data_IF_321802585687
#
_entry.id   IF_321802585687
#
_cell.length_a   1.000
_cell.length_b   1.000
_cell.length_c   1.000
_cell.angle_alpha   90.00
_cell.angle_beta   90.00
_cell.angle_gamma   90.00
#
_symmetry.space_group_name_H-M   'P 1'
#
loop_
_entity.id
_entity.type
_entity.pdbx_description
1 polymer ?
#
# COMPACT_ATOMS: atom_id res chain seq x y z
N UNK A 1 -7.86 12.09 61.81
CA UNK A 1 -7.42 10.79 60.76
C UNK A 1 -8.41 10.10 60.13
N UNK A 2 -9.50 10.90 59.28
CA UNK A 2 -10.80 9.99 58.93
C UNK A 2 -11.06 10.58 58.01
N UNK A 3 -10.61 11.31 57.07
CA UNK A 3 -11.39 12.02 56.23
C UNK A 3 -9.84 11.80 54.60
N UNK A 4 -8.89 11.19 55.19
CA UNK A 4 -8.38 10.91 53.73
C UNK A 4 -8.62 9.52 53.45
N UNK A 5 -9.21 8.83 53.80
CA UNK A 5 -9.63 7.41 53.72
C UNK A 5 -10.72 7.12 52.33
N UNK A 6 -11.60 8.46 52.99
CA UNK A 6 -12.78 8.19 52.01
C UNK A 6 -12.89 9.08 50.57
N UNK A 7 -11.75 9.92 50.53
CA UNK A 7 -10.75 10.19 48.96
C UNK A 7 -10.55 9.25 48.43
N UNK A 8 -9.46 8.56 48.88
CA UNK A 8 -8.73 7.81 48.03
C UNK A 8 -9.70 6.65 47.40
N UNK A 9 -10.87 5.99 48.43
CA UNK A 9 -11.82 5.08 48.14
C UNK A 9 -13.06 5.64 46.96
N UNK A 10 -13.03 6.86 46.85
CA UNK A 10 -14.00 7.37 45.94
C UNK A 10 -12.84 7.69 44.79
N UNK A 11 -11.52 7.81 44.62
CA UNK A 11 -10.80 8.04 43.41
C UNK A 11 -11.15 6.91 42.87
N UNK A 12 -10.93 5.47 43.74
CA UNK A 12 -10.51 4.11 42.76
C UNK A 12 -12.18 3.74 42.33
N UNK A 13 -12.95 4.59 43.19
CA UNK A 13 -14.18 3.85 42.09
C UNK A 13 -14.56 4.13 41.10
N UNK A 14 -14.08 5.31 40.83
CA UNK A 14 -14.31 6.68 39.71
C UNK A 14 -13.25 5.42 38.61
N UNK A 15 -11.78 5.37 38.67
CA UNK A 15 -10.95 4.92 37.72
C UNK A 15 -11.44 3.83 37.27
N UNK A 16 -12.23 2.65 38.13
CA UNK A 16 -12.79 1.70 38.00
C UNK A 16 -14.03 1.26 36.84
N UNK A 17 -14.60 2.49 36.98
CA UNK A 17 -16.05 3.20 36.44
C UNK A 17 -15.86 3.61 34.95
N UNK A 18 -14.45 4.22 35.06
CA UNK A 18 -13.88 4.71 34.00
C UNK A 18 -13.41 3.77 32.79
N UNK A 19 -12.69 2.77 33.74
CA UNK A 19 -12.15 1.82 32.97
C UNK A 19 -13.31 0.54 32.31
N UNK A 20 -14.14 0.60 33.29
CA UNK A 20 -15.05 -0.23 32.35
C UNK A 20 -15.60 0.18 31.22
N UNK A 21 -16.09 1.77 31.27
CA UNK A 21 -17.02 2.24 30.34
C UNK A 21 -15.99 2.54 28.78
N UNK A 22 -14.96 2.52 29.41
CA UNK A 22 -13.57 2.77 27.95
C UNK A 22 -14.01 1.49 27.45
N UNK A 23 -12.90 -0.46 27.96
CA UNK A 23 -13.72 -0.92 27.38
C UNK A 23 -14.80 -1.46 26.98
N UNK A 24 -16.51 -0.59 27.27
CA UNK A 24 -17.59 -1.08 26.74
C UNK A 24 -17.59 -0.85 25.91
N UNK A 25 -16.98 0.79 25.48
CA UNK A 25 -17.12 1.61 24.28
C UNK A 25 -15.95 0.94 22.97
N UNK A 26 -15.31 0.24 23.28
CA UNK A 26 -14.24 -0.38 22.65
C UNK A 26 -14.52 -1.80 21.83
N UNK A 27 -15.25 -2.59 22.97
CA UNK A 27 -15.83 -3.46 22.46
C UNK A 27 -17.18 -3.63 21.56
N UNK A 28 -17.97 -2.27 21.95
CA UNK A 28 -19.31 -1.88 20.86
C UNK A 28 -18.76 -1.40 19.40
N UNK A 29 -17.52 -0.76 19.96
CA UNK A 29 -16.98 -0.21 18.26
C UNK A 29 -16.45 -1.42 17.67
N UNK A 30 -15.77 -2.57 17.97
CA UNK A 30 -15.33 -3.52 17.60
C UNK A 30 -16.59 -4.55 16.69
N UNK A 31 -17.61 -4.34 17.43
CA UNK A 31 -18.40 -5.45 16.87
C UNK A 31 -19.48 -4.39 15.62
N UNK A 32 -19.15 -3.06 15.80
CA UNK A 32 -19.82 -2.42 14.37
C UNK A 32 -18.50 -1.96 13.54
N UNK A 33 -17.21 -2.02 13.56
CA UNK A 33 -16.60 -2.88 12.64
C UNK A 33 -16.96 -3.45 11.67
N UNK A 34 -17.41 -4.82 12.02
CA UNK A 34 -17.81 -5.94 10.77
C UNK A 34 -18.74 -6.10 10.56
N UNK A 35 -20.38 -5.34 11.23
CA UNK A 35 -21.53 -5.06 10.32
C UNK A 35 -21.38 -4.35 9.42
N UNK A 36 -20.78 -2.98 9.19
CA UNK A 36 -20.97 -1.73 8.42
C UNK A 36 -20.07 -2.08 7.03
N UNK A 37 -19.01 -2.72 7.47
CA UNK A 37 -17.72 -3.31 6.72
C UNK A 37 -17.96 -3.98 5.10
N UNK A 38 -18.90 -4.68 5.21
CA UNK A 38 -19.43 -5.86 3.88
C UNK A 38 -18.84 -4.79 2.51
N UNK A 39 -18.41 -5.63 2.00
CA UNK A 39 -18.46 -4.98 0.70
C UNK A 39 -19.80 -4.92 0.11
N UNK A 40 -20.38 -3.98 -1.03
CA UNK A 40 -21.35 -4.51 -1.38
C UNK A 40 -21.58 -5.46 -2.34
N UNK A 41 -22.46 -6.18 -2.11
CA UNK A 41 -22.76 -7.70 -3.24
C UNK A 41 -23.43 -6.71 -4.16
N UNK A 42 -22.54 -6.88 -5.30
CA UNK A 42 -22.68 -6.64 -6.42
C UNK A 42 -22.57 -7.99 -7.23
N UNK A 43 -24.05 -8.27 -7.98
CA UNK A 43 -24.02 -9.50 -8.66
C UNK A 43 -23.13 -8.97 -10.41
N UNK A 44 -22.54 -9.00 -10.35
CA UNK A 44 -21.23 -8.58 -11.40
C UNK A 44 -22.13 -8.98 -12.64
N UNK A 45 -22.95 -10.45 -12.78
CA UNK A 45 -23.18 -10.61 -14.04
C UNK A 45 -24.20 -10.17 -14.90
N UNK A 46 -24.30 -9.31 -14.92
CA UNK A 46 -25.38 -7.92 -15.99
C UNK A 46 -24.84 -6.47 -16.30
N UNK A 47 -24.01 -5.80 -15.15
CA UNK A 47 -23.87 -4.49 -14.98
C UNK A 47 -23.25 -3.77 -16.21
N UNK A 48 -22.01 -4.32 -16.76
CA UNK A 48 -21.16 -3.73 -17.86
C UNK A 48 -20.93 -4.15 -19.14
N UNK A 49 -21.62 -4.47 -19.88
CA UNK A 49 -21.98 -5.31 -20.81
C UNK A 49 -21.80 -3.89 -21.81
N UNK A 50 -20.83 -3.20 -22.78
CA UNK A 50 -21.45 -2.78 -23.88
C UNK A 50 -22.15 -3.11 -24.97
N UNK A 51 -22.88 -3.81 -25.42
CA UNK A 51 -23.57 -3.66 -25.99
C UNK A 51 -22.86 -3.25 -27.60
N UNK A 52 -22.72 -4.02 -28.47
CA UNK A 52 -22.05 -3.22 -29.74
C UNK A 52 -22.79 -2.27 -30.63
N UNK A 53 -22.52 -1.53 -31.15
CA UNK A 53 -22.50 -0.69 -32.60
C UNK A 53 -21.65 0.20 -33.19
N UNK A 54 -21.08 -0.98 -34.07
CA UNK A 54 -19.86 -0.29 -35.28
C UNK A 54 -20.60 0.90 -35.67
N UNK A 55 -19.63 1.73 -35.76
CA UNK A 55 -19.95 3.51 -36.43
C UNK A 55 -19.94 4.26 -35.67
N UNK A 56 -19.04 5.23 -35.93
CA UNK A 56 -18.33 6.73 -35.72
C UNK A 56 -17.84 7.63 -34.13
N UNK A 57 -16.94 7.60 -34.11
CA UNK A 57 -16.79 8.11 -32.95
C UNK A 57 -17.05 9.48 -32.81
N UNK A 58 -16.79 10.01 -31.48
CA UNK A 58 -17.40 11.64 -31.17
C UNK A 58 -18.46 12.15 -29.73
N UNK A 59 -18.90 10.42 -29.71
CA UNK A 59 -20.23 10.57 -28.23
C UNK A 59 -20.28 10.00 -27.61
N UNK A 60 -19.46 9.84 -26.31
CA UNK A 60 -20.07 8.78 -25.48
C UNK A 60 -21.26 9.25 -24.94
N UNK A 61 -22.83 8.84 -24.94
CA UNK A 61 -23.89 9.49 -24.48
C UNK A 61 -23.99 10.49 -23.12
N UNK A 62 -24.33 11.68 -23.05
CA UNK A 62 -24.77 11.78 -21.57
C UNK A 62 -25.78 10.89 -21.04
N UNK A 63 -26.21 9.87 -21.54
CA UNK A 63 -26.76 9.06 -20.43
C UNK A 63 -25.99 7.71 -20.34
N UNK A 64 -24.84 7.38 -20.90
CA UNK A 64 -24.08 6.48 -20.60
C UNK A 64 -23.38 6.79 -19.68
N UNK A 65 -22.52 8.35 -19.42
CA UNK A 65 -21.98 8.91 -18.26
C UNK A 65 -23.42 8.92 -16.83
N UNK A 66 -24.40 9.44 -16.99
CA UNK A 66 -25.08 9.40 -15.86
C UNK A 66 -25.22 8.01 -15.31
N UNK A 67 -25.83 7.15 -15.98
CA UNK A 67 -26.10 5.16 -15.95
C UNK A 67 -24.96 5.09 -15.11
N UNK A 68 -23.36 5.20 -15.56
CA UNK A 68 -21.93 5.13 -14.89
C UNK A 68 -21.80 5.71 -13.48
N UNK A 69 -22.49 6.85 -13.74
CA UNK A 69 -22.05 8.08 -12.49
C UNK A 69 -23.07 7.37 -11.34
N UNK A 70 -24.73 6.75 -11.61
CA UNK A 70 -25.32 6.14 -10.38
C UNK A 70 -24.70 4.71 -10.11
N UNK A 71 -23.55 3.97 -10.88
CA UNK A 71 -22.50 2.90 -10.36
C UNK A 71 -21.78 3.20 -9.52
N UNK A 72 -21.19 4.93 -9.62
CA UNK A 72 -20.26 4.80 -8.47
C UNK A 72 -20.28 5.44 -7.51
N UNK A 73 -21.54 6.26 -7.56
CA UNK A 73 -22.30 7.29 -6.19
C UNK A 73 -21.79 5.81 -4.62
N UNK A 74 -22.48 5.03 -5.01
CA UNK A 74 -22.65 4.03 -3.62
C UNK A 74 -21.24 3.83 -3.24
N UNK A 75 -20.47 3.59 -4.33
CA UNK A 75 -18.39 3.12 -4.16
C UNK A 75 -17.97 4.46 -3.18
N UNK A 76 -18.49 5.59 -3.65
CA UNK A 76 -17.85 6.89 -3.53
C UNK A 76 -18.70 7.44 -1.78
N UNK A 77 -19.47 6.80 -1.46
CA UNK A 77 -19.89 6.68 -0.47
C UNK A 77 -19.53 5.72 0.75
N UNK A 78 -19.05 4.91 0.04
CA UNK A 78 -18.79 3.89 1.01
C UNK A 78 -16.81 4.61 1.22
N UNK A 79 -16.28 5.44 0.53
CA UNK A 79 -14.79 6.54 0.24
C UNK A 79 -15.03 7.23 1.19
N UNK A 80 -16.34 8.21 1.36
CA UNK A 80 -16.51 9.31 2.24
C UNK A 80 -16.90 8.66 3.88
N UNK A 81 -17.36 7.49 3.82
CA UNK A 81 -17.43 7.19 4.92
C UNK A 81 -16.16 6.80 5.92
N UNK A 82 -14.96 5.53 4.73
CA UNK A 82 -13.56 5.48 5.35
C UNK A 82 -13.40 6.81 5.20
N UNK A 83 -13.26 8.19 4.48
CA UNK A 83 -12.27 9.23 5.41
C UNK A 83 -12.73 9.63 6.41
N UNK A 84 -14.35 9.55 6.68
CA UNK A 84 -14.87 10.65 7.93
C UNK A 84 -14.57 9.41 8.92
N UNK A 85 -14.48 7.90 8.66
CA UNK A 85 -13.50 7.29 9.97
C UNK A 85 -12.26 7.59 10.10
N UNK A 86 -11.19 7.57 9.47
CA UNK A 86 -9.90 8.28 9.57
C UNK A 86 -9.95 9.80 9.99
N UNK A 87 -11.27 10.42 9.50
CA UNK A 87 -10.79 11.80 10.74
C UNK A 87 -11.24 11.53 12.02
N UNK A 88 -11.97 11.08 12.60
CA UNK A 88 -12.74 10.83 13.55
C UNK A 88 -12.07 10.24 14.65
N UNK A 89 -10.30 9.48 13.96
CA UNK A 89 -9.55 8.77 14.87
C UNK A 89 -8.55 9.68 14.54
N UNK A 90 -7.78 10.34 13.82
CA UNK A 90 -7.16 11.46 13.74
C UNK A 90 -7.56 12.44 15.42
N UNK A 91 -9.06 12.88 15.10
CA UNK A 91 -9.66 13.84 16.15
C UNK A 91 -9.66 13.06 17.81
N UNK A 92 -9.88 12.09 17.58
CA UNK A 92 -10.04 11.27 18.79
C UNK A 92 -8.44 11.41 19.78
N UNK A 93 -7.18 11.08 18.54
CA UNK A 93 -5.88 10.90 19.30
C UNK A 93 -5.81 12.37 19.52
N UNK A 94 -5.65 13.45 19.23
CA UNK A 94 -5.23 14.47 19.30
C UNK A 94 -6.65 15.02 20.58
N UNK A 95 -7.41 14.75 21.21
CA UNK A 95 -8.57 15.36 21.84
C UNK A 95 -8.12 14.03 23.57
N UNK A 96 -7.18 13.16 22.84
CA UNK A 96 -7.05 12.17 24.27
C UNK A 96 -5.65 12.59 24.88
N UNK A 97 -5.24 13.49 24.34
CA UNK A 97 -3.20 13.50 24.36
C UNK A 97 -3.41 13.90 25.89
N UNK A 98 -3.79 14.26 26.86
CA UNK A 98 -3.81 14.04 28.25
C UNK A 98 -3.99 12.67 29.17
N UNK A 99 -4.37 12.01 28.37
CA UNK A 99 -5.29 10.51 29.17
C UNK A 99 -4.15 9.53 28.30
N UNK A 100 -3.35 9.55 27.53
CA UNK A 100 -2.97 8.35 26.36
C UNK A 100 -1.54 7.69 27.73
N UNK A 101 -2.12 7.05 28.62
CA UNK A 101 -1.50 5.84 29.26
C UNK A 101 -2.20 4.27 28.57
N UNK A 102 -3.52 4.73 27.87
CA UNK A 102 -4.12 3.38 27.15
C UNK A 102 -3.31 3.01 25.75
N UNK A 103 -3.12 1.66 26.20
CA UNK A 103 -2.48 0.56 25.34
C UNK A 103 -3.57 0.15 24.30
N UNK A 104 -4.35 0.45 24.63
CA UNK A 104 -5.55 0.62 23.86
C UNK A 104 -5.75 1.57 22.47
N UNK A 105 -5.19 2.52 21.93
CA UNK A 105 -4.92 3.00 21.08
C UNK A 105 -3.87 2.31 19.74
N UNK A 106 -3.11 1.44 20.41
CA UNK A 106 -2.25 0.73 19.62
C UNK A 106 -2.53 -0.08 18.40
N UNK A 107 -3.75 -1.17 18.84
CA UNK A 107 -4.69 -1.61 17.67
C UNK A 107 -5.57 -1.11 16.83
N UNK A 108 -6.28 0.33 17.27
CA UNK A 108 -6.77 0.89 16.45
C UNK A 108 -6.58 0.97 15.09
N UNK A 109 -5.68 1.26 14.47
CA UNK A 109 -4.78 1.50 13.71
C UNK A 109 -5.04 -0.13 12.40
N UNK A 110 -4.32 -0.45 12.98
CA UNK A 110 -4.41 -1.92 12.42
C UNK A 110 -5.58 -2.49 12.23
N UNK A 111 -6.55 -2.40 13.20
CA UNK A 111 -7.72 -3.07 13.05
C UNK A 111 -8.57 -2.29 11.92
N UNK A 112 -8.13 -1.12 12.08
CA UNK A 112 -8.92 0.10 10.41
C UNK A 112 -8.39 -0.28 9.46
N UNK A 113 -7.41 -0.72 9.45
CA UNK A 113 -6.55 -0.54 8.19
C UNK A 113 -7.00 -2.24 7.87
N UNK A 114 -7.22 -3.08 8.71
CA UNK A 114 -7.75 -4.40 7.96
C UNK A 114 -9.41 -4.08 7.69
N UNK A 115 -10.24 -2.97 8.20
CA UNK A 115 -11.26 -2.80 8.08
C UNK A 115 -11.39 -2.10 5.92
N UNK A 116 -10.50 -1.53 5.79
CA UNK A 116 -10.10 -0.98 4.56
C UNK A 116 -9.98 -2.12 3.50
N UNK A 117 -9.91 -2.91 3.97
CA UNK A 117 -8.65 -3.97 2.65
C UNK A 117 -10.01 -4.87 1.61
N UNK A 118 -11.50 -4.80 2.21
CA UNK A 118 -11.95 -5.55 1.15
C UNK A 118 -12.22 -4.42 0.25
N UNK A 119 -12.39 -2.91 0.25
CA UNK A 119 -12.80 -1.80 0.00
C UNK A 119 -11.74 -1.81 -1.19
N UNK A 120 -9.86 -1.80 -0.67
CA UNK A 120 -9.29 -1.71 -1.93
C UNK A 120 -9.19 -2.70 -2.59
N UNK A 121 -9.20 -4.08 -2.40
CA UNK A 121 -9.18 -5.33 -3.01
C UNK A 121 -10.48 -4.81 -4.27
N UNK A 122 -11.96 -4.42 -4.18
CA UNK A 122 -12.97 -4.58 -4.46
C UNK A 122 -12.69 -3.27 -5.79
N UNK A 123 -11.72 -1.96 -5.18
CA UNK A 123 -11.51 -1.11 -6.02
C UNK A 123 -10.15 -1.40 -7.33
N UNK A 124 -9.61 -1.88 -6.69
CA UNK A 124 -8.37 -2.67 -7.74
C UNK A 124 -8.68 -3.26 -8.50
N UNK A 125 -9.39 -4.86 -8.35
CA UNK A 125 -9.99 -6.19 -9.06
C UNK A 125 -10.51 -5.44 -10.02
N UNK A 126 -11.79 -4.59 -9.90
CA UNK A 126 -12.81 -4.28 -11.08
C UNK A 126 -12.03 -3.03 -11.55
N UNK A 127 -11.01 -2.33 -11.13
CA UNK A 127 -10.20 -1.41 -12.51
C UNK A 127 -9.28 -2.25 -13.10
N UNK A 128 -8.88 -3.32 -12.90
CA UNK A 128 -7.62 -3.98 -13.32
C UNK A 128 -7.36 -5.51 -13.73
N UNK A 129 -9.00 -6.15 -13.42
CA UNK A 129 -9.18 -7.64 -13.40
C UNK A 129 -9.04 -7.69 -15.04
N UNK A 130 -8.83 -8.62 -16.01
CA UNK A 130 -8.52 -8.60 -17.31
C UNK A 130 -9.39 -9.87 -16.84
N UNK A 131 -10.96 -10.18 -17.73
CA UNK A 131 -11.53 -11.43 -17.94
C UNK A 131 -11.53 -11.64 -20.06
N UNK A 132 -11.08 -12.32 -20.27
CA UNK A 132 -10.65 -12.90 -21.44
C UNK A 132 -12.70 -12.94 -21.74
N UNK A 133 -13.60 -13.17 -21.52
CA UNK A 133 -14.85 -12.89 -21.23
C UNK A 133 -16.11 -11.47 -21.23
N UNK A 134 -15.20 -10.74 -20.89
CA UNK A 134 -15.71 -9.14 -20.61
C UNK A 134 -15.20 -8.11 -21.01
N UNK A 135 -15.65 -7.65 -21.78
CA UNK A 135 -14.65 -6.39 -21.99
C UNK A 135 -14.37 -5.88 -21.26
N UNK A 136 -13.23 -4.82 -20.88
CA UNK A 136 -13.11 -3.70 -20.35
C UNK A 136 -13.49 -2.71 -20.00
N UNK A 137 -13.56 -2.00 -18.94
CA UNK A 137 -14.20 -1.09 -17.71
C UNK A 137 -13.58 -0.21 -18.88
N UNK A 138 -14.59 1.15 -19.38
CA UNK A 138 -14.31 2.15 -19.55
C UNK A 138 -13.04 3.28 -18.79
N UNK A 139 -12.40 3.72 -19.93
CA UNK A 139 -11.21 4.28 -19.10
C UNK A 139 -11.41 5.38 -17.97
N UNK A 140 -12.82 6.16 -18.20
CA UNK A 140 -13.34 7.23 -16.87
C UNK A 140 -13.73 6.41 -15.66
N UNK A 141 -14.77 5.26 -15.66
CA UNK A 141 -14.40 4.51 -14.40
C UNK A 141 -13.12 3.76 -13.61
N UNK A 142 -12.52 3.29 -14.93
CA UNK A 142 -11.20 2.67 -14.17
C UNK A 142 -10.53 3.62 -13.36
N UNK A 143 -10.05 5.00 -13.76
CA UNK A 143 -9.32 6.21 -13.75
C UNK A 143 -10.33 6.49 -12.39
N UNK A 144 -11.51 7.01 -12.04
CA UNK A 144 -12.33 7.19 -10.85
C UNK A 144 -12.35 5.93 -9.73
N UNK A 145 -12.38 4.77 -9.89
CA UNK A 145 -11.95 3.57 -9.15
C UNK A 145 -10.77 3.91 -7.90
N UNK A 146 -9.14 3.78 -9.31
CA UNK A 146 -8.29 4.19 -8.60
C UNK A 146 -7.79 5.11 -8.40
N UNK A 147 -8.40 6.05 -8.59
CA UNK A 147 -8.35 7.51 -7.70
C UNK A 147 -9.10 7.58 -6.77
N UNK A 148 -9.93 6.93 -6.17
CA UNK A 148 -10.72 6.39 -5.00
C UNK A 148 -9.61 5.87 -3.98
N UNK A 149 -9.04 4.41 -4.64
CA UNK A 149 -7.83 4.05 -4.08
C UNK A 149 -7.15 4.52 -3.48
N UNK A 150 -6.42 5.53 -4.26
CA UNK A 150 -5.06 6.70 -3.96
C UNK A 150 -5.91 7.53 -3.33
N UNK A 151 -6.97 8.03 -2.98
CA UNK A 151 -7.47 9.09 -1.76
C UNK A 151 -7.30 8.01 -0.33
N UNK A 152 -8.05 7.26 0.05
CA UNK A 152 -7.74 6.09 0.74
C UNK A 152 -6.63 5.69 1.43
N UNK A 153 -5.78 5.53 0.07
CA UNK A 153 -4.61 5.12 1.13
C UNK A 153 -3.62 6.38 1.43
N UNK A 154 -3.56 7.46 0.71
CA UNK A 154 -3.14 8.81 0.89
C UNK A 154 -3.44 9.16 2.47
N UNK A 155 -4.51 9.18 2.88
CA UNK A 155 -5.43 9.17 4.09
C UNK A 155 -5.28 8.36 5.33
N UNK A 156 -4.85 7.18 5.04
CA UNK A 156 -4.49 5.72 5.85
C UNK A 156 -3.12 6.00 6.30
N UNK A 157 -2.26 6.42 5.59
CA UNK A 157 -0.88 7.02 5.48
C UNK A 157 -0.46 7.97 6.41
N UNK A 158 -1.27 8.92 6.05
CA UNK A 158 -1.35 10.12 7.36
C UNK A 158 -1.46 9.99 8.52
N UNK A 159 -3.22 8.77 8.54
CA UNK A 159 -3.37 8.35 10.27
C UNK A 159 -2.15 7.52 10.68
N UNK A 160 -1.79 6.67 10.02
CA UNK A 160 -0.49 5.83 10.39
C UNK A 160 0.98 6.79 11.08
N UNK A 161 1.63 7.43 9.83
CA UNK A 161 2.31 8.46 10.64
C UNK A 161 1.66 9.21 12.11
N UNK A 162 0.65 9.74 11.85
CA UNK A 162 -0.01 10.71 13.07
C UNK A 162 0.57 9.76 14.42
N UNK A 163 -0.37 8.26 14.07
CA UNK A 163 -0.11 7.20 15.57
C UNK A 163 1.32 6.92 15.79
N UNK A 164 2.21 6.81 15.10
CA UNK A 164 3.77 6.53 15.12
C UNK A 164 4.09 7.82 15.63
N UNK A 165 3.89 9.13 15.31
CA UNK A 165 4.65 10.10 16.11
C UNK A 165 4.10 10.19 17.62
N UNK A 166 3.19 9.90 17.80
CA UNK A 166 3.21 9.54 19.23
C UNK A 166 3.43 8.39 19.93
N UNK A 167 4.14 7.73 19.04
CA UNK A 167 5.10 6.29 19.72
C UNK A 167 4.03 5.31 20.48
N UNK A 168 2.82 5.08 19.37
CA UNK A 168 1.79 4.13 19.45
C UNK A 168 2.13 2.71 19.08
N UNK A 169 3.15 2.54 18.54
CA UNK A 169 3.56 1.66 17.63
C UNK A 169 4.79 2.25 16.56
N UNK A 170 5.95 1.40 16.30
CA UNK A 170 6.66 1.27 15.59
C UNK A 170 6.60 0.91 13.80
N UNK A 171 7.65 1.70 13.11
CA UNK A 171 7.48 1.62 11.71
C UNK A 171 8.65 0.72 10.99
N UNK A 172 9.48 0.10 12.06
CA UNK A 172 10.54 -0.45 11.74
C UNK A 172 10.39 -1.83 11.37
N UNK A 173 10.42 -2.27 10.22
CA UNK A 173 10.36 -3.81 9.43
C UNK A 173 10.81 -4.60 10.49
N UNK A 174 11.92 -4.10 11.23
CA UNK A 174 11.86 -5.35 12.28
C UNK A 174 11.59 -5.90 13.60
N UNK A 175 10.73 -5.09 13.75
CA UNK A 175 9.61 -4.98 15.07
C UNK A 175 8.31 -5.77 14.48
N UNK A 176 8.49 -6.76 15.50
CA UNK A 176 6.94 -7.28 15.31
C UNK A 176 5.62 -7.20 15.52
N UNK A 177 5.65 -5.66 15.99
CA UNK A 177 4.68 -5.33 16.49
C UNK A 177 4.37 -4.07 15.76
N UNK A 178 5.75 -3.61 14.51
CA UNK A 178 5.68 -2.49 13.53
C UNK A 178 4.30 -2.55 12.81
N UNK A 179 3.79 -1.33 12.24
CA UNK A 179 3.23 -1.22 10.72
C UNK A 179 3.80 -0.41 10.14
N UNK A 180 4.81 -1.13 9.56
CA UNK A 180 5.96 -0.85 8.18
C UNK A 180 5.11 -0.11 7.15
N UNK A 181 3.95 -1.55 6.26
CA UNK A 181 3.09 -1.27 5.63
C UNK A 181 2.16 -1.62 5.50
N UNK A 182 0.96 -1.75 4.76
CA UNK A 182 -0.25 -2.59 4.87
C UNK A 182 -0.43 -2.43 3.16
N UNK A 183 -1.87 -3.00 3.32
CA UNK A 183 -2.25 -4.23 1.96
C UNK A 183 -2.97 -2.48 1.41
N UNK A 184 -3.06 -2.58 0.25
CA UNK A 184 -3.75 -1.68 -1.10
C UNK A 184 -4.35 -2.29 -2.02
N UNK A 185 -4.74 -3.45 -1.59
CA UNK A 185 -5.63 -4.44 -2.85
C UNK A 185 -4.67 -5.59 -3.72
N UNK A 186 -5.57 -6.01 -4.47
CA UNK A 186 -4.89 -6.74 -5.51
C UNK A 186 -5.92 -7.43 -6.68
N UNK A 187 -5.36 -7.42 -7.47
CA UNK A 187 -5.61 -7.19 -9.16
C UNK A 187 -5.52 -9.39 -9.74
N UNK A 188 -5.98 -9.30 -10.70
CA UNK A 188 -5.82 -10.53 -11.74
C UNK A 188 -5.86 -10.18 -13.21
N UNK A 189 -5.01 -10.48 -13.90
CA UNK A 189 -4.23 -10.12 -15.11
C UNK A 189 -4.22 -11.65 -15.41
N UNK A 190 -4.87 -11.66 -16.50
CA UNK A 190 -4.36 -13.21 -17.28
C UNK A 190 -3.96 -14.50 -15.99
N UNK A 191 -3.03 -15.31 -16.28
CA UNK A 191 -1.90 -15.95 -15.16
C UNK A 191 -1.83 -15.26 -14.47
N UNK A 192 -1.50 -14.10 -13.88
CA UNK A 192 -0.98 -13.35 -12.80
C UNK A 192 -1.80 -12.83 -11.91
N UNK A 193 -1.74 -13.38 -10.62
CA UNK A 193 -2.52 -13.15 -9.37
C UNK A 193 -1.57 -11.61 -8.88
N UNK A 194 -1.57 -10.51 -8.59
CA UNK A 194 -0.74 -9.38 -7.82
C UNK A 194 -1.49 -8.80 -6.78
N UNK A 195 -0.29 -8.89 -5.70
CA UNK A 195 -1.11 -8.42 -4.39
C UNK A 195 -0.01 -6.91 -3.76
N UNK A 196 -0.77 -6.28 -3.69
CA UNK A 196 -0.12 -4.79 -3.55
C UNK A 196 -0.12 -3.98 -2.13
N UNK A 197 0.84 -3.74 -1.52
CA UNK A 197 1.28 -3.48 -0.61
C UNK A 197 2.21 -1.62 -0.43
N UNK A 198 1.46 -0.88 0.71
CA UNK A 198 2.62 0.32 0.99
C UNK A 198 3.00 0.43 2.00
N UNK A 199 4.35 1.12 1.52
CA UNK A 199 4.77 1.66 2.94
C UNK A 199 4.62 3.11 3.32
N UNK A 200 4.29 2.52 4.75
CA UNK A 200 3.92 4.29 5.37
C UNK A 200 4.96 5.15 5.32
N UNK A 201 6.26 4.72 4.89
CA UNK A 201 7.57 5.88 4.88
C UNK A 201 8.17 5.42 4.03
N UNK A 202 9.23 5.88 3.53
CA UNK A 202 10.62 5.33 3.03
C UNK A 202 11.07 4.13 3.50
N UNK A 203 11.35 2.97 3.47
CA UNK A 203 12.49 2.03 4.25
C UNK A 203 13.01 1.13 3.92
N UNK A 204 14.23 1.01 4.55
CA UNK A 204 15.54 1.05 3.74
C UNK A 204 15.33 -0.49 2.78
N UNK A 205 15.65 -0.96 1.86
CA UNK A 205 15.57 -2.03 1.11
C UNK A 205 16.02 -3.14 1.77
N UNK A 206 16.98 -3.41 2.49
CA UNK A 206 17.84 -4.64 3.53
C UNK A 206 17.21 -3.83 4.65
N UNK A 207 16.88 -4.70 5.81
CA UNK A 207 16.80 -4.55 7.06
C UNK A 207 18.36 -4.41 8.03
N UNK A 208 19.19 -4.65 7.51
CA UNK A 208 20.43 -5.26 8.39
C UNK A 208 21.22 -4.36 7.34
N UNK A 209 21.20 -3.29 6.31
CA UNK A 209 21.96 -2.75 5.94
C UNK A 209 21.69 -1.37 4.74
N UNK A 210 22.68 -0.19 5.19
CA UNK A 210 21.72 1.00 4.15
C UNK A 210 22.57 0.95 3.02
N UNK A 211 22.06 0.52 1.81
CA UNK A 211 22.05 0.59 0.98
C UNK A 211 21.89 1.68 0.33
N UNK A 212 21.24 2.68 0.99
CA UNK A 212 20.50 4.33 0.01
C UNK A 212 19.40 3.92 -0.51
N UNK A 213 19.34 2.65 -0.61
CA UNK A 213 17.98 2.38 -1.36
C UNK A 213 17.02 2.24 -0.56
N UNK A 214 15.63 2.96 -1.12
CA UNK A 214 14.23 2.87 0.16
C UNK A 214 13.53 2.35 -0.32
N UNK A 215 12.83 1.36 0.23
CA UNK A 215 10.90 1.33 -0.52
C UNK A 215 10.18 1.87 -0.29
N UNK A 216 9.32 1.79 -1.07
CA UNK A 216 8.21 3.10 -0.61
C UNK A 216 6.77 1.67 -1.23
N UNK A 217 6.82 0.80 -2.39
CA UNK A 217 5.31 -0.18 -2.14
C UNK A 217 6.42 -1.24 -2.63
N UNK A 218 5.26 -2.67 -2.04
CA UNK A 218 5.50 -3.80 -2.78
C UNK A 218 4.74 -4.66 -3.41
N UNK A 219 5.14 -4.83 -4.17
CA UNK A 219 3.75 -6.01 -4.99
C UNK A 219 4.10 -7.78 -4.94
N UNK A 220 3.35 -8.48 -4.28
CA UNK A 220 3.61 -9.97 -4.82
C UNK A 220 2.83 -11.05 -6.50
N UNK A 221 3.91 -11.20 -7.14
CA UNK A 221 3.48 -11.64 -7.87
C UNK A 221 3.41 -12.87 -7.92
N UNK A 222 2.66 -14.01 -8.36
CA UNK A 222 2.13 -15.33 -8.08
C UNK A 222 1.45 -15.48 -9.66
N UNK A 223 1.85 -16.41 -10.28
CA UNK A 223 1.70 -17.26 -11.33
C UNK A 223 1.00 -18.60 -11.85
N UNK A 224 -0.04 -18.74 -12.00
CA UNK A 224 -0.72 -19.75 -12.44
C UNK A 224 0.23 -20.58 -13.18
N UNK A 225 0.89 -21.60 -12.91
CA UNK A 225 1.45 -22.76 -13.96
C UNK A 225 0.57 -23.96 -14.01
N UNK A 226 0.11 -23.56 -15.23
CA UNK A 226 -0.60 -25.23 -15.58
C UNK A 226 0.19 -26.37 -15.98
N UNK A 227 0.23 -26.55 -14.64
CA UNK A 227 1.21 -28.34 -14.75
C UNK A 227 0.55 -29.54 -15.59
N UNK A 228 0.43 -29.79 -16.59
CA UNK A 228 0.41 -30.95 -17.20
C UNK A 228 1.13 -32.26 -16.17
N UNK A 229 0.70 -32.20 -14.58
CA UNK A 229 1.75 -33.81 -14.56
C UNK A 229 1.36 -33.80 -12.65
N UNK A 230 1.63 -34.75 -12.32
CA UNK A 230 1.18 -35.20 -10.71
C UNK A 230 2.11 -34.22 -9.74
N UNK A 231 1.44 -33.08 -9.10
CA UNK A 231 2.11 -32.87 -8.17
C UNK A 231 3.59 -32.04 -7.66
N UNK A 232 3.40 -31.22 -8.94
CA UNK A 232 4.38 -29.92 -7.95
C UNK A 232 4.43 -28.62 -8.56
N UNK A 233 3.69 -27.63 -8.53
CA UNK A 233 3.18 -26.46 -8.58
C UNK A 233 4.10 -25.77 -7.50
N UNK A 234 5.34 -25.41 -8.53
CA UNK A 234 6.13 -24.19 -7.87
C UNK A 234 5.33 -23.09 -7.16
N UNK A 235 4.87 -23.11 -6.29
CA UNK A 235 4.47 -21.47 -6.00
C UNK A 235 5.29 -20.89 -5.65
N UNK A 236 6.11 -19.57 -6.56
CA UNK A 236 6.95 -19.35 -6.44
C UNK A 236 6.51 -17.82 -6.70
N UNK A 237 6.47 -17.15 -5.44
CA UNK A 237 6.01 -16.08 -5.46
C UNK A 237 7.18 -14.65 -5.60
N UNK A 238 7.19 -14.03 -7.09
CA UNK A 238 8.18 -13.02 -7.45
C UNK A 238 7.63 -11.97 -6.60
N UNK A 239 8.79 -11.21 -5.81
CA UNK A 239 9.38 -9.71 -4.95
C UNK A 239 9.29 -8.65 -6.24
N UNK A 240 8.28 -8.01 -6.39
CA UNK A 240 8.73 -6.51 -6.82
C UNK A 240 8.84 -5.29 -5.89
N UNK A 241 9.41 -4.34 -6.21
CA UNK A 241 9.31 -3.13 -5.43
C UNK A 241 9.54 -1.62 -5.82
N UNK A 242 8.77 -0.89 -5.28
CA UNK A 242 8.74 0.39 -5.93
C UNK A 242 9.61 1.18 -4.83
N UNK A 243 10.94 1.83 -5.58
CA UNK A 243 12.29 2.09 -4.37
C UNK A 243 12.83 3.82 -5.33
N UNK A 244 12.70 4.68 -4.13
CA UNK A 244 13.94 5.64 -4.03
C UNK A 244 15.40 5.51 -3.55
N UNK A 245 16.59 6.58 -4.71
CA UNK A 245 17.85 6.72 -3.84
C UNK A 245 17.94 8.24 -4.38
N UNK A 246 18.71 8.56 -3.25
CA UNK A 246 18.95 9.95 -3.36
C UNK A 246 20.44 10.06 -4.14
N UNK A 247 20.45 10.99 -5.19
CA UNK A 247 21.57 10.65 -6.27
C UNK A 247 22.21 12.20 -6.29
N UNK A 248 23.33 12.08 -5.33
CA UNK A 248 24.10 13.50 -5.33
C UNK A 248 25.04 13.54 -6.43
N UNK A 249 24.45 14.80 -7.28
CA UNK A 249 25.34 15.19 -8.78
C UNK A 249 26.42 15.67 -7.91
N UNK A 250 27.88 14.70 -8.75
CA UNK A 250 28.78 15.37 -8.33
C UNK A 250 29.15 16.47 -8.83
N UNK A 251 29.46 17.52 -8.25
CA UNK A 251 29.48 18.66 -9.12
C UNK A 251 30.76 18.73 -10.31
N UNK A 252 30.38 18.96 -11.42
CA UNK A 252 31.37 18.92 -12.11
C UNK A 252 32.67 19.49 -12.41
N UNK A 253 33.73 18.93 -12.17
CA UNK A 253 34.71 19.36 -12.14
C UNK A 253 35.45 19.73 -13.62
N UNK A 254 34.81 21.07 -13.77
CA UNK A 254 34.90 21.77 -15.09
C UNK A 254 36.29 22.70 -14.88
N UNK A 255 37.63 22.19 -14.68
CA UNK A 255 38.39 22.58 -14.57
C UNK A 255 38.80 23.50 -16.23
N UNK A 256 38.89 25.02 -15.61
CA UNK A 256 38.67 25.64 -16.82
C UNK A 256 38.95 27.42 -16.23
N UNK A 257 40.01 27.15 -15.19
CA UNK A 257 40.46 28.94 -15.06
C UNK A 257 39.67 30.12 -14.64
N UNK A 258 39.64 30.54 -13.89
CA UNK A 258 39.15 32.11 -13.46
C UNK A 258 39.02 32.24 -11.75
N UNK A 259 39.41 32.48 -10.85
CA UNK A 259 39.31 33.04 -9.78
C UNK A 259 37.85 33.23 -9.24
N UNK A 260 36.99 32.65 -8.25
CA UNK A 260 36.61 33.61 -7.23
C UNK A 260 36.76 32.21 -5.92
N UNK A 261 37.34 32.77 -4.75
CA UNK A 261 37.01 32.30 -3.36
C UNK A 261 35.15 32.36 -3.28
N UNK A 262 34.60 30.97 -3.33
CA UNK A 262 33.48 31.37 -2.69
C UNK A 262 33.09 30.49 -1.78
N UNK A 263 33.37 30.60 -0.36
CA UNK A 263 32.96 29.86 0.77
C UNK A 263 31.60 28.90 0.52
N UNK A 264 31.60 27.67 0.09
CA UNK A 264 31.31 26.75 0.35
C UNK A 264 30.01 26.34 1.32
N UNK A 265 29.08 27.27 1.98
CA UNK A 265 27.97 27.12 2.96
C UNK A 265 27.56 25.52 2.41
N UNK A 266 27.87 24.98 4.05
CA UNK A 266 26.95 23.30 4.04
C UNK A 266 25.79 23.42 3.30
N UNK A 267 25.14 24.49 3.09
CA UNK A 267 23.40 24.63 2.91
C UNK A 267 23.78 24.43 1.41
N UNK A 268 24.63 24.42 0.38
CA UNK A 268 24.80 24.76 -1.29
C UNK A 268 24.73 23.38 -1.56
N UNK A 269 25.08 22.19 -0.39
CA UNK A 269 25.39 21.05 -0.59
C UNK A 269 24.29 19.90 -0.48
N UNK A 270 23.50 20.65 -0.02
CA UNK A 270 21.74 20.26 0.02
C UNK A 270 20.90 20.39 -1.11
N UNK A 271 21.22 21.12 -2.15
CA UNK A 271 20.39 21.81 -2.66
C UNK A 271 20.90 20.79 -4.18
N UNK A 272 21.56 19.39 -4.34
CA UNK A 272 21.98 18.79 -5.20
C UNK A 272 21.37 17.20 -5.29
N UNK A 273 20.87 17.12 -4.33
CA UNK A 273 20.36 15.62 -4.08
C UNK A 273 18.84 15.56 -4.69
N UNK A 274 18.90 14.62 -5.98
CA UNK A 274 17.88 14.78 -6.71
C UNK A 274 17.37 13.05 -6.63
N UNK A 275 15.74 12.67 -6.00
CA UNK A 275 15.49 11.42 -5.29
C UNK A 275 15.37 10.50 -6.30
N UNK A 276 15.32 9.51 -6.98
CA UNK A 276 14.94 8.84 -8.48
C UNK A 276 14.73 7.95 -7.69
N UNK A 277 13.10 7.44 -8.46
CA UNK A 277 12.27 6.59 -8.11
C UNK A 277 12.57 5.45 -9.35
N UNK A 278 12.54 4.08 -8.82
CA UNK A 278 12.77 2.58 -10.06
C UNK A 278 11.88 1.88 -9.54
N UNK A 279 11.58 1.13 -10.34
CA UNK A 279 11.12 -0.26 -9.80
C UNK A 279 12.06 -1.25 -10.45
N UNK A 280 11.63 -2.00 -9.71
CA UNK A 280 12.53 -3.41 -9.53
C UNK A 280 12.45 -4.98 -8.58
N UNK A 281 13.15 -5.64 -9.93
CA UNK A 281 13.02 -7.25 -8.90
C UNK A 281 13.61 -7.68 -7.70
N UNK A 282 12.93 -7.92 -6.81
CA UNK A 282 13.85 -8.83 -5.70
C UNK A 282 14.53 -9.87 -5.93
N UNK A 283 15.96 -10.44 -5.55
CA UNK A 283 16.57 -11.06 -6.36
C UNK A 283 17.12 -11.91 -5.32
N UNK A 284 16.45 -12.82 -4.28
CA UNK A 284 16.88 -13.45 -2.47
C UNK A 284 18.14 -13.86 -3.37
N UNK A 285 19.34 -13.67 -2.21
CA UNK A 285 20.98 -14.44 -2.20
C UNK A 285 21.10 -14.79 -0.91
N UNK A 286 20.46 -14.47 0.20
CA UNK A 286 20.35 -15.41 1.53
C UNK A 286 19.39 -14.94 2.22
N UNK A 287 18.56 -16.59 2.67
CA UNK A 287 19.12 -17.97 2.64
C UNK A 287 18.74 -18.09 0.84
N UNK A 288 19.74 -18.91 0.25
CA UNK A 288 19.82 -19.40 -1.16
C UNK A 288 19.00 -20.17 -1.47
N UNK A 289 17.47 -19.77 -2.36
CA UNK A 289 16.49 -20.40 -2.56
C UNK A 289 16.97 -22.18 -3.01
N UNK A 290 18.21 -22.54 -3.58
CA UNK A 290 18.56 -22.97 -4.57
C UNK A 290 19.56 -24.27 -3.79
N UNK A 291 20.29 -23.75 -2.40
CA UNK A 291 21.51 -24.61 -1.71
C UNK A 291 20.92 -24.67 -0.29
N UNK A 292 19.95 -23.70 0.01
CA UNK A 292 19.72 -23.25 1.51
C UNK A 292 18.60 -24.20 2.41
N UNK A 293 18.04 -25.07 3.29
CA UNK A 293 17.08 -26.17 3.63
C UNK A 293 16.39 -25.25 4.78
N UNK A 294 14.92 -25.40 5.11
CA UNK A 294 14.53 -24.66 5.87
C UNK A 294 14.24 -24.62 7.50
N UNK A 295 15.55 -25.22 7.72
CA UNK A 295 16.24 -24.76 9.20
C UNK A 295 17.18 -23.85 8.52
N UNK A 296 17.99 -23.09 8.04
CA UNK A 296 18.55 -22.20 7.38
C UNK A 296 17.57 -20.90 7.56
N UNK A 297 16.81 -21.35 6.92
CA UNK A 297 15.49 -20.32 6.44
C UNK A 297 14.82 -19.91 7.47
N UNK A 298 14.30 -21.12 8.46
CA UNK A 298 13.97 -20.71 9.75
C UNK A 298 14.75 -19.79 10.95
N UNK A 299 15.91 -19.87 10.31
CA UNK A 299 16.94 -19.24 11.69
C UNK A 299 17.48 -18.50 10.87
N UNK A 300 17.60 -18.23 9.48
CA UNK A 300 17.69 -16.57 9.15
C UNK A 300 16.90 -15.59 10.19
N UNK A 301 17.82 -14.73 10.89
CA UNK A 301 16.73 -13.45 11.44
C UNK A 301 17.00 -12.48 10.40
N UNK A 302 17.57 -12.42 9.24
CA UNK A 302 17.02 -11.48 8.24
C UNK A 302 17.47 -11.76 6.49
N UNK A 303 16.77 -11.66 5.46
CA UNK A 303 17.12 -12.46 4.48
C UNK A 303 17.67 -11.14 3.79
N UNK A 304 18.64 -11.41 2.67
CA UNK A 304 19.12 -10.61 1.95
C UNK A 304 18.70 -10.85 0.59
N UNK A 305 18.79 -9.79 -0.22
CA UNK A 305 18.57 -9.85 -1.52
C UNK A 305 18.86 -8.78 -1.97
N UNK A 306 19.16 -8.48 -3.52
CA UNK A 306 19.53 -7.80 -5.07
C UNK A 306 18.14 -6.92 -5.08
N UNK A 307 18.03 -6.06 -5.51
CA UNK A 307 17.18 -5.00 -6.20
C UNK A 307 17.64 -5.27 -7.72
N UNK A 308 17.38 -5.94 -8.52
CA UNK A 308 17.30 -6.04 -10.11
C UNK A 308 16.61 -5.02 -10.57
N UNK A 309 16.73 -3.71 -10.69
CA UNK A 309 15.79 -2.48 -11.31
C UNK A 309 15.65 -3.45 -12.83
N UNK A 310 14.31 -3.03 -12.99
CA UNK A 310 13.43 -2.99 -14.23
C UNK A 310 13.17 -1.91 -15.19
N UNK A 311 12.67 -0.31 -14.06
CA UNK A 311 12.19 0.72 -15.25
C UNK A 311 12.68 1.93 -14.07
N UNK A 312 13.31 2.82 -14.75
CA UNK A 312 13.58 4.14 -14.18
C UNK A 312 12.25 5.29 -14.41
N UNK A 313 11.69 5.74 -13.22
CA UNK A 313 10.58 6.77 -13.14
C UNK A 313 10.93 8.33 -13.19
N UNK A 314 12.08 8.65 -12.66
CA UNK A 314 12.85 10.02 -12.79
C UNK A 314 11.89 10.08 -11.07
N UNK A 315 12.47 11.68 -10.81
CA UNK A 315 12.29 12.29 -9.55
C UNK A 315 11.05 12.22 -9.00
N UNK A 316 9.93 11.85 -9.95
CA UNK A 316 8.69 12.60 -8.97
C UNK A 316 8.13 10.81 -8.54
N UNK A 317 7.86 11.13 -7.17
CA UNK A 317 6.95 10.24 -6.61
C UNK A 317 6.08 10.19 -7.61
N UNK A 318 5.79 8.58 -8.08
CA UNK A 318 4.40 7.75 -8.76
C UNK A 318 3.34 8.02 -7.58
N UNK A 319 1.82 8.02 -8.20
CA UNK A 319 1.09 7.32 -7.11
C UNK A 319 1.35 6.23 -7.16
N UNK A 320 0.14 5.60 -6.22
CA UNK A 320 0.62 4.14 -6.09
C UNK A 320 -0.46 3.20 -7.32
N UNK A 321 -1.30 3.80 -8.36
CA UNK A 321 -2.06 3.32 -9.29
C UNK A 321 -0.46 3.57 -10.47
N UNK A 322 -0.48 4.42 -10.50
CA UNK A 322 1.02 4.88 -11.76
C UNK A 322 1.85 3.74 -11.48
N UNK A 323 2.63 3.88 -10.51
CA UNK A 323 3.42 2.62 -9.95
C UNK A 323 3.01 1.14 -10.38
N UNK A 324 2.10 0.99 -10.11
CA UNK A 324 1.04 -0.26 -10.30
C UNK A 324 1.05 -0.96 -11.85
N UNK A 325 0.64 0.71 -12.39
CA UNK A 325 0.54 0.12 -14.11
C UNK A 325 1.54 0.46 -14.93
N UNK A 326 2.58 1.11 -14.63
CA UNK A 326 4.23 1.30 -14.74
C UNK A 326 4.67 -0.81 -14.74
N UNK A 327 4.53 -1.63 -13.72
CA UNK A 327 4.88 -2.68 -12.87
C UNK A 327 4.30 -3.70 -14.10
N UNK A 328 2.82 -3.15 -14.33
CA UNK A 328 1.97 -4.66 -14.80
C UNK A 328 2.50 -4.46 -16.35
N UNK A 329 2.72 -2.67 -17.14
CA UNK A 329 3.30 -3.03 -18.56
C UNK A 329 4.49 -3.53 -18.58
N UNK A 330 5.61 -3.34 -17.54
CA UNK A 330 6.59 -4.09 -17.44
C UNK A 330 6.55 -5.87 -17.75
N UNK A 331 5.35 -6.23 -16.70
CA UNK A 331 5.35 -7.61 -16.68
C UNK A 331 4.45 -8.14 -18.15
N UNK A 332 3.83 -7.88 -18.50
CA UNK A 332 2.81 -8.24 -19.77
C UNK A 332 4.07 -8.57 -20.99
N UNK A 333 5.18 -7.19 -21.12
CA UNK A 333 5.59 -7.28 -22.05
C UNK A 333 6.94 -8.17 -21.97
N UNK A 334 7.47 -9.21 -21.00
CA UNK A 334 7.76 -10.00 -20.60
C UNK A 334 7.54 -11.22 -21.30
N UNK A 335 5.98 -11.33 -20.98
CA UNK A 335 5.60 -12.55 -21.40
C UNK A 335 5.23 -12.68 -23.11
N UNK A 336 5.25 -11.64 -23.48
CA UNK A 336 4.98 -11.45 -24.52
C UNK A 336 5.97 -11.90 -25.89
N UNK A 337 7.51 -11.13 -25.08
CA UNK A 337 8.74 -11.89 -25.57
C UNK A 337 8.92 -13.19 -25.61
N UNK A 338 8.53 -13.66 -24.38
CA UNK A 338 9.00 -15.19 -23.91
C UNK A 338 7.86 -15.85 -24.69
N UNK A 339 6.79 -15.53 -25.48
CA UNK A 339 6.07 -16.39 -26.69
C UNK A 339 6.81 -16.26 -27.82
N UNK A 340 7.77 -15.30 -28.38
CA UNK A 340 8.08 -15.37 -29.75
C UNK A 340 9.10 -16.89 -29.35
N UNK A 341 10.09 -17.01 -28.81
CA UNK A 341 11.07 -17.67 -27.98
C UNK A 341 10.97 -19.23 -28.79
N UNK A 342 9.78 -19.97 -29.58
CA UNK A 342 9.45 -21.33 -29.89
C UNK A 342 9.69 -20.94 -31.09
N UNK A 343 10.66 -20.76 -32.03
CA UNK A 343 10.78 -21.74 -33.39
C UNK A 343 12.70 -21.94 -33.82
N UNK A 344 12.61 -23.23 -33.64
CA UNK A 344 12.90 -24.25 -34.86
C UNK A 344 11.99 -25.32 -35.02
#
# INVERSE_FOLDING_TARGET
MANTEQEELKSSLCEENEADQSLTELATNTQAFEEDAMAPSFDVERGFLAEGAEGAGSALSNQDKRMMDEKISPIERQLEYLLNKADELQTQLLWSRDCLQNYGFAHIVPMFLQTCQPYFTYLESTARNSDPFRPPLSTYIRSQLLQFSQQLCSRLEQLVLLYASFSLFSLEESDPLSISHFYIGQCQIDSMKLSIFRYCCPTPFLASANTGLYKRMRWNVKREIEGEGEGQTYDGAEYYFLCCEDVIEAADDKDGDGSCEKQNTETDRENRVERIWSIGRWIQTYPDPDTEDVTDWALCSIPCGQYKQLLCLGSEEPSSCTATDCLLGVLLSQETDGTFGMKT
#
